data_IF_194830055392
#
_entry.id   IF_194830055392
#
_cell.length_a   1.000
_cell.length_b   1.000
_cell.length_c   1.000
_cell.angle_alpha   90.00
_cell.angle_beta   90.00
_cell.angle_gamma   90.00
#
_symmetry.space_group_name_H-M   'P 1'
#
loop_
_entity.id
_entity.type
_entity.pdbx_description
1 polymer ?
#
# COMPACT_ATOMS: atom_id res chain seq x y z
N UNK A 1 6.12 13.06 9.86
CA UNK A 1 5.27 12.17 9.04
C UNK A 1 6.22 11.21 8.00
N UNK A 2 7.35 12.00 7.45
CA UNK A 2 7.99 10.59 7.09
C UNK A 2 8.54 9.34 7.34
N UNK A 3 9.17 9.87 8.79
CA UNK A 3 9.42 8.31 9.68
C UNK A 3 8.11 7.45 9.46
N UNK A 4 6.94 7.91 10.20
CA UNK A 4 5.81 6.78 10.02
C UNK A 4 5.36 6.61 8.63
N UNK A 5 5.44 6.99 7.54
CA UNK A 5 5.42 6.91 6.82
C UNK A 5 6.38 5.69 6.15
N UNK A 6 8.06 5.24 6.84
CA UNK A 6 8.94 5.20 6.00
C UNK A 6 8.78 3.65 7.00
N UNK A 7 7.87 3.81 8.47
CA UNK A 7 7.99 2.76 9.36
C UNK A 7 6.57 1.60 8.33
N UNK A 8 5.71 2.57 7.98
CA UNK A 8 4.30 1.76 7.77
C UNK A 8 5.19 0.58 6.48
N UNK A 9 5.81 1.50 5.51
CA UNK A 9 6.30 0.42 4.11
C UNK A 9 6.61 -0.45 4.65
N UNK A 10 7.27 -1.17 5.90
CA UNK A 10 7.27 -2.74 6.20
C UNK A 10 5.89 -3.39 5.52
N UNK A 11 4.85 -2.76 5.49
CA UNK A 11 3.63 -3.66 5.02
C UNK A 11 4.03 -4.84 4.15
N UNK A 12 4.36 -4.45 2.87
CA UNK A 12 4.57 -5.03 1.56
C UNK A 12 5.35 -6.71 2.05
N UNK A 13 6.39 -6.59 3.03
CA UNK A 13 7.27 -7.82 3.59
C UNK A 13 6.15 -8.22 4.21
N UNK A 14 5.58 -7.53 5.47
CA UNK A 14 4.72 -8.35 6.27
C UNK A 14 3.44 -9.43 5.23
N UNK A 15 2.87 -9.06 3.98
CA UNK A 15 2.23 -9.21 3.17
C UNK A 15 2.65 -9.66 2.47
N UNK A 16 4.08 -10.38 1.90
CA UNK A 16 4.54 -11.28 1.14
C UNK A 16 4.63 -12.38 2.09
N UNK A 17 4.94 -12.68 3.27
CA UNK A 17 5.05 -13.20 4.36
C UNK A 17 3.98 -14.08 4.18
N UNK A 18 2.71 -13.13 4.81
CA UNK A 18 1.27 -13.53 4.91
C UNK A 18 0.99 -14.54 4.07
N UNK A 19 1.04 -14.14 2.64
CA UNK A 19 0.95 -14.21 1.65
C UNK A 19 0.89 -15.88 1.73
N UNK A 20 2.62 -16.38 1.86
CA UNK A 20 3.02 -17.41 1.99
C UNK A 20 2.38 -18.85 2.72
N UNK A 21 2.44 -17.41 4.35
CA UNK A 21 2.12 -18.55 4.92
C UNK A 21 0.09 -19.42 5.43
N UNK A 22 -0.34 -18.14 4.79
CA UNK A 22 -2.19 -18.18 4.86
C UNK A 22 -2.71 -18.80 3.44
N UNK A 23 -2.39 -18.24 2.47
CA UNK A 23 -2.76 -18.48 1.02
C UNK A 23 -2.00 -19.62 0.18
N UNK A 24 -0.90 -19.93 0.91
CA UNK A 24 0.46 -20.93 0.67
C UNK A 24 0.93 -21.01 -0.89
N UNK A 25 0.44 -19.42 -1.09
CA UNK A 25 1.51 -18.91 -2.31
C UNK A 25 3.06 -18.94 -2.43
N UNK A 26 3.64 -19.94 -3.60
CA UNK A 26 4.95 -19.52 -3.24
C UNK A 26 5.96 -18.84 -3.17
N UNK A 27 6.19 -17.99 -1.89
CA UNK A 27 7.15 -17.11 -1.95
C UNK A 27 8.79 -17.48 -2.36
N UNK A 28 8.78 -17.12 -3.98
CA UNK A 28 10.93 -17.04 -4.35
C UNK A 28 11.51 -16.31 -3.55
N UNK A 29 12.59 -17.18 -3.50
CA UNK A 29 13.62 -15.47 -2.72
C UNK A 29 14.10 -14.49 -3.68
N UNK A 30 13.78 -14.88 -4.99
CA UNK A 30 13.91 -13.36 -5.85
C UNK A 30 12.86 -12.63 -5.16
N UNK A 31 11.81 -12.95 -5.25
CA UNK A 31 10.38 -11.92 -4.82
C UNK A 31 10.91 -11.24 -3.73
N UNK A 32 11.56 -11.90 -2.21
CA UNK A 32 12.19 -11.61 -1.02
C UNK A 32 12.68 -10.66 -1.64
N UNK A 33 13.67 -11.33 -2.30
CA UNK A 33 14.93 -9.51 -2.97
C UNK A 33 14.04 -8.37 -3.25
N UNK A 34 13.44 -8.38 -4.39
CA UNK A 34 13.20 -7.12 -5.26
C UNK A 34 12.28 -6.73 -4.26
N UNK A 35 11.63 -7.60 -2.91
CA UNK A 35 10.74 -6.16 -2.29
C UNK A 35 11.75 -5.64 -1.18
N UNK A 36 13.25 -6.55 -0.94
CA UNK A 36 14.10 -5.83 -0.13
C UNK A 36 14.70 -4.67 -1.08
N UNK A 37 15.18 -4.88 -2.07
CA UNK A 37 15.40 -3.77 -3.10
C UNK A 37 14.29 -2.55 -3.12
N UNK A 38 13.22 -3.02 -3.10
CA UNK A 38 12.15 -1.71 -3.63
C UNK A 38 11.93 -0.89 -2.12
N UNK A 39 12.02 -1.66 -0.76
CA UNK A 39 12.05 -0.94 0.35
C UNK A 39 13.12 0.29 0.68
N UNK A 40 14.42 -0.75 0.37
CA UNK A 40 15.85 0.74 0.39
C UNK A 40 15.46 1.39 -0.33
N UNK A 41 14.90 1.14 -1.99
CA UNK A 41 14.98 2.40 -2.86
C UNK A 41 13.28 3.09 -1.77
N UNK A 42 12.63 3.12 -1.58
CA UNK A 42 11.55 3.53 -0.51
C UNK A 42 12.18 4.65 0.47
N UNK A 43 13.44 4.30 1.25
CA UNK A 43 13.91 4.72 2.26
C UNK A 43 14.74 5.66 1.86
N UNK A 44 15.14 5.69 0.70
CA UNK A 44 15.92 6.80 -0.08
C UNK A 44 15.23 7.96 -0.56
N UNK A 45 13.89 7.55 -0.59
CA UNK A 45 12.53 8.41 -1.09
C UNK A 45 12.07 9.36 0.03
N UNK A 46 11.89 8.42 1.14
CA UNK A 46 11.41 9.08 2.08
C UNK A 46 12.06 9.76 2.90
N UNK A 47 13.51 9.12 3.10
CA UNK A 47 14.46 9.93 3.99
C UNK A 47 14.38 10.31 5.43
N UNK A 48 13.82 9.20 6.31
CA UNK A 48 12.94 9.61 7.65
C UNK A 48 14.62 9.45 8.46
N UNK A 49 14.65 10.68 9.36
CA UNK A 49 15.34 11.61 10.36
C UNK A 49 15.01 10.73 11.48
N UNK A 50 14.30 10.25 12.27
CA UNK A 50 13.87 9.23 13.35
C UNK A 50 14.84 9.87 14.54
N UNK A 51 14.30 11.38 14.80
CA UNK A 51 14.67 11.47 15.56
C UNK A 51 13.74 11.76 17.46
N UNK A 52 12.74 11.55 16.98
CA UNK A 52 11.45 11.07 17.91
C UNK A 52 11.03 9.59 17.71
N UNK A 53 11.85 8.59 17.57
CA UNK A 53 11.37 7.10 17.70
C UNK A 53 11.19 6.66 19.13
N UNK A 54 9.83 6.93 19.64
CA UNK A 54 9.23 6.41 20.82
C UNK A 54 8.46 5.66 20.86
N UNK A 55 7.97 5.09 22.07
CA UNK A 55 6.32 4.11 21.88
C UNK A 55 5.67 4.81 20.69
N UNK A 56 5.43 5.86 20.16
CA UNK A 56 4.49 6.46 19.17
C UNK A 56 5.18 5.62 17.79
N UNK A 57 6.38 5.10 17.59
CA UNK A 57 6.56 4.04 16.25
C UNK A 57 5.73 2.80 16.60
N UNK A 58 5.20 2.09 17.31
CA UNK A 58 4.11 1.47 17.55
C UNK A 58 2.77 1.45 16.56
N UNK A 59 2.59 2.64 16.37
CA UNK A 59 1.13 3.14 15.74
C UNK A 59 1.46 2.45 14.36
N UNK A 60 2.45 2.92 13.58
CA UNK A 60 2.74 2.90 12.42
C UNK A 60 2.86 1.09 12.42
N UNK A 61 3.77 0.73 12.65
CA UNK A 61 3.98 -0.57 12.75
C UNK A 61 2.78 -1.22 12.50
N UNK A 62 1.93 -1.16 13.66
CA UNK A 62 0.20 -1.79 13.91
C UNK A 62 -0.55 -1.36 12.72
N UNK A 63 -0.32 -0.44 11.94
CA UNK A 63 -1.22 -0.10 10.83
C UNK A 63 -0.45 -0.77 9.84
N UNK A 64 0.72 -0.97 9.54
CA UNK A 64 1.55 -2.04 8.73
C UNK A 64 0.60 -3.47 9.32
N UNK A 65 0.85 -3.72 10.32
CA UNK A 65 0.40 -5.32 10.10
C UNK A 65 -1.22 -5.07 9.76
N UNK A 66 -1.95 -4.62 10.27
CA UNK A 66 -3.44 -4.63 9.80
C UNK A 66 -3.46 -3.98 8.36
N UNK A 67 -2.92 -3.52 7.80
CA UNK A 67 -3.11 -3.29 6.15
C UNK A 67 -2.75 -4.45 5.60
N UNK A 68 -1.59 -4.94 6.08
CA UNK A 68 -1.27 -6.57 5.02
C UNK A 68 -2.59 -7.60 5.43
N UNK A 69 -3.21 -7.61 6.69
CA UNK A 69 -4.23 -8.71 6.93
C UNK A 69 -5.75 -8.09 6.19
N UNK A 70 -5.53 -6.65 5.91
CA UNK A 70 -6.44 -6.57 5.28
C UNK A 70 -6.59 -6.44 3.71
N UNK A 71 -4.64 -6.49 3.31
CA UNK A 71 -4.70 -7.02 1.89
C UNK A 71 -4.96 -8.45 1.71
N UNK A 72 -4.43 -8.98 2.45
CA UNK A 72 -3.96 -10.63 2.55
C UNK A 72 -5.88 -11.13 2.13
N UNK A 73 -6.76 -10.62 3.24
CA UNK A 73 -8.46 -10.63 3.22
C UNK A 73 -8.87 -10.52 1.76
N UNK A 74 -8.78 -9.21 1.61
CA UNK A 74 -9.07 -8.59 0.52
C UNK A 74 -8.55 -9.82 -0.95
N UNK A 75 -7.51 -9.76 -0.86
CA UNK A 75 -7.24 -11.24 -1.76
C UNK A 75 -7.81 -12.43 -1.49
N UNK A 76 -7.71 -13.06 -0.58
CA UNK A 76 -8.95 -14.30 -0.23
C UNK A 76 -10.48 -14.21 -1.04
N UNK A 77 -10.98 -12.88 -0.68
CA UNK A 77 -12.57 -13.30 -0.42
C UNK A 77 -12.41 -12.65 -2.27
N UNK A 78 -11.47 -12.07 -3.38
CA UNK A 78 -11.52 -11.76 -4.63
C UNK A 78 -11.08 -12.79 -5.48
N UNK A 79 -11.21 -14.00 -4.72
CA UNK A 79 -11.19 -15.43 -5.41
C UNK A 79 -13.00 -15.80 -5.41
N UNK A 80 -13.62 -15.43 -4.59
CA UNK A 80 -15.26 -15.91 -4.42
C UNK A 80 -15.83 -15.22 -4.34
N UNK A 81 -15.61 -13.57 -4.51
CA UNK A 81 -16.94 -12.92 -4.90
C UNK A 81 -16.32 -11.35 -5.66
N UNK A 82 -17.13 -10.75 -6.20
CA UNK A 82 -16.82 -9.57 -6.95
C UNK A 82 -16.18 -8.32 -6.70
N UNK A 83 -15.15 -7.69 -7.01
CA UNK A 83 -14.14 -6.80 -6.45
C UNK A 83 -15.21 -5.89 -5.85
N UNK A 84 -16.16 -5.05 -6.07
CA UNK A 84 -16.97 -4.18 -6.36
C UNK A 84 -17.69 -4.33 -4.96
N UNK A 85 -18.55 -5.75 -4.67
CA UNK A 85 -19.00 -6.12 -3.45
C UNK A 85 -18.47 -6.33 -2.51
N UNK A 86 -16.99 -6.82 -2.83
CA UNK A 86 -15.96 -6.35 -1.51
C UNK A 86 -15.49 -4.84 -1.07
N UNK A 87 -15.44 -3.90 -1.88
CA UNK A 87 -15.23 -2.91 -1.67
C UNK A 87 -16.63 -2.11 -1.49
N UNK A 88 -17.50 -2.23 -1.00
CA UNK A 88 -18.92 -1.78 -0.93
C UNK A 88 -18.70 -2.76 0.95
N UNK A 89 -19.05 -4.10 0.99
CA UNK A 89 -19.15 -3.90 2.24
C UNK A 89 -17.69 -3.58 2.99
N UNK A 90 -16.83 -3.59 2.88
CA UNK A 90 -15.05 -2.85 3.21
C UNK A 90 -15.67 -1.51 3.76
N UNK A 91 -16.30 -0.85 2.72
CA UNK A 91 -16.24 0.92 3.12
C UNK A 91 -17.44 0.98 4.28
N UNK A 92 -18.70 0.26 4.14
CA UNK A 92 -19.71 0.02 4.85
C UNK A 92 -19.10 -0.42 6.44
N UNK A 93 -18.32 -1.33 6.64
CA UNK A 93 -17.26 -1.78 7.94
C UNK A 93 -16.82 -0.71 8.42
N UNK A 94 -16.00 0.11 7.70
CA UNK A 94 -15.58 1.08 7.82
C UNK A 94 -15.93 2.38 8.28
N UNK A 95 -16.81 2.62 7.63
CA UNK A 95 -17.87 3.64 8.09
C UNK A 95 -18.78 3.16 9.68
N UNK A 96 -18.69 1.80 9.58
CA UNK A 96 -19.66 1.31 10.86
C UNK A 96 -18.28 1.37 12.08
N UNK A 97 -17.26 1.19 11.84
CA UNK A 97 -16.67 1.21 12.66
C UNK A 97 -15.77 3.34 13.40
N UNK A 98 -15.66 3.46 12.64
CA UNK A 98 -14.86 4.98 12.28
C UNK A 98 -16.01 5.97 12.80
N UNK A 99 -17.70 5.64 12.18
CA UNK A 99 -18.33 6.65 12.45
C UNK A 99 -18.73 7.40 14.38
N UNK A 100 -19.07 6.01 14.50
CA UNK A 100 -18.89 5.86 16.26
C UNK A 100 -17.82 6.27 16.69
N UNK A 101 -16.55 5.88 16.56
CA UNK A 101 -15.26 6.50 17.07
C UNK A 101 -15.48 8.06 17.11
N UNK A 102 -15.71 8.49 15.53
CA UNK A 102 -15.59 10.01 15.53
C UNK A 102 -16.81 11.01 16.64
N UNK A 103 -17.63 10.32 16.85
CA UNK A 103 -18.41 10.70 17.78
C UNK A 103 -18.42 10.45 19.26
N UNK A 104 -17.87 9.73 19.54
CA UNK A 104 -17.01 9.16 21.09
C UNK A 104 -16.08 10.62 21.11
N UNK A 105 -14.89 10.49 20.34
CA UNK A 105 -14.03 11.71 20.74
C UNK A 105 -14.14 12.75 20.08
N UNK A 106 -15.76 13.02 19.87
CA UNK A 106 -15.94 14.42 19.76
C UNK A 106 -15.23 15.83 20.71
N UNK A 107 -15.14 15.45 21.72
CA UNK A 107 -14.74 15.99 23.19
C UNK A 107 -13.87 15.62 23.84
N UNK A 108 -12.73 15.23 23.01
CA UNK A 108 -12.25 14.28 24.39
C UNK A 108 -10.99 14.73 24.22
N UNK A 109 -9.96 14.92 25.39
CA UNK A 109 -8.71 15.83 25.52
C UNK A 109 -7.65 15.54 24.64
N UNK A 110 -8.06 14.90 23.65
CA UNK A 110 -7.03 14.95 22.31
C UNK A 110 -6.88 15.81 21.22
N UNK A 111 -6.84 17.15 21.30
CA UNK A 111 -6.81 18.20 20.56
C UNK A 111 -6.84 17.53 19.44
N UNK A 112 -6.00 16.50 18.67
CA UNK A 112 -5.95 15.89 17.15
C UNK A 112 -7.32 15.19 16.81
N UNK A 113 -8.08 14.92 18.07
CA UNK A 113 -9.39 13.54 17.69
C UNK A 113 -10.64 14.93 17.53
N UNK A 114 -10.57 16.17 17.40
CA UNK A 114 -12.13 17.15 17.61
C UNK A 114 -12.53 16.99 16.29
N UNK A 115 -13.72 17.30 16.14
CA UNK A 115 -14.43 17.32 15.18
C UNK A 115 -14.33 18.47 14.87
N UNK A 116 -13.84 19.60 14.10
CA UNK A 116 -13.87 20.62 13.31
C UNK A 116 -14.93 21.07 12.55
N UNK A 117 -15.77 22.07 12.30
CA UNK A 117 -16.36 22.63 11.74
C UNK A 117 -15.93 22.60 10.18
N UNK A 118 -15.98 22.28 9.22
CA UNK A 118 -15.47 22.18 7.83
C UNK A 118 -15.55 22.95 7.11
N UNK A 119 -15.01 24.21 6.21
CA UNK A 119 -15.45 25.16 5.34
C UNK A 119 -15.85 24.57 3.58
N UNK A 120 -16.33 25.49 3.36
CA UNK A 120 -16.45 24.50 2.04
C UNK A 120 -15.85 23.99 1.17
N UNK A 121 -14.68 24.63 0.97
CA UNK A 121 -13.08 24.53 0.64
C UNK A 121 -12.58 23.07 0.94
N UNK A 122 -12.40 22.82 2.97
CA UNK A 122 -12.09 21.40 2.83
C UNK A 122 -13.38 20.17 2.52
N UNK A 123 -14.47 20.87 2.54
CA UNK A 123 -15.48 19.93 2.18
C UNK A 123 -15.35 19.49 0.77
N UNK A 124 -15.09 20.12 -0.16
CA UNK A 124 -14.65 19.66 -1.39
C UNK A 124 -13.14 18.75 -1.40
N UNK A 125 -12.26 19.25 -0.69
CA UNK A 125 -11.18 18.19 -0.88
C UNK A 125 -11.16 17.21 -0.27
N UNK A 126 -12.29 16.91 0.47
CA UNK A 126 -12.27 15.90 1.54
C UNK A 126 -12.97 15.17 0.31
N UNK A 127 -14.41 15.27 -0.17
CA UNK A 127 -14.71 14.35 -1.13
C UNK A 127 -13.99 14.57 -2.25
N UNK A 128 -13.02 14.78 -2.62
CA UNK A 128 -11.90 14.48 -3.57
C UNK A 128 -11.42 13.43 -3.45
N UNK A 129 -10.73 13.61 -2.04
CA UNK A 129 -9.55 12.50 -1.53
C UNK A 129 -10.58 10.95 -1.06
N UNK A 130 -12.29 11.19 -0.82
CA UNK A 130 -12.92 10.18 -0.88
C UNK A 130 -13.08 9.45 -2.72
N UNK A 131 -13.68 10.55 -3.15
CA UNK A 131 -13.44 9.40 -4.90
C UNK A 131 -11.81 9.21 -5.03
N UNK A 132 -11.22 9.58 -4.84
CA UNK A 132 -9.70 8.78 -5.69
C UNK A 132 -9.26 8.10 -4.60
N UNK A 133 -9.56 7.92 -3.13
CA UNK A 133 -8.97 6.56 -2.59
C UNK A 133 -10.16 5.45 -2.94
N UNK A 134 -11.46 5.82 -3.41
CA UNK A 134 -12.30 4.53 -3.65
C UNK A 134 -11.92 4.22 -5.35
N UNK A 135 -11.26 5.14 -6.12
CA UNK A 135 -10.96 4.54 -7.34
C UNK A 135 -9.55 3.92 -6.93
N UNK A 136 -8.90 4.25 -6.57
CA UNK A 136 -7.25 3.54 -6.01
C UNK A 136 -7.55 2.07 -5.31
N UNK A 137 -8.65 2.36 -4.33
CA UNK A 137 -8.74 0.68 -3.65
C UNK A 137 -9.61 -0.13 -4.50
N UNK A 138 -10.39 0.34 -5.65
CA UNK A 138 -11.32 -0.33 -6.63
C UNK A 138 -9.72 -1.09 -7.45
N UNK A 139 -8.82 -0.14 -8.04
CA UNK A 139 -8.17 -0.92 -8.62
C UNK A 139 -7.12 -1.79 -8.00
N UNK A 140 -6.47 -1.66 -6.94
CA UNK A 140 -5.89 -2.75 -6.21
C UNK A 140 -6.61 -3.86 -5.63
N UNK A 141 -8.23 -3.47 -5.28
CA UNK A 141 -8.58 -4.95 -5.10
C UNK A 141 -8.78 -5.70 -6.92
N UNK A 142 -9.23 -4.89 -7.74
CA UNK A 142 -8.90 -5.49 -8.94
C UNK A 142 -7.66 -6.50 -9.31
N UNK A 143 -6.72 -6.13 -8.69
CA UNK A 143 -4.60 -6.10 -8.68
C UNK A 143 -5.11 -7.74 -8.22
N UNK A 144 -5.56 -7.45 -6.88
CA UNK A 144 -5.23 -8.70 -6.15
C UNK A 144 -6.45 -9.60 -6.94
N UNK A 145 -7.38 -9.64 -7.53
CA UNK A 145 -8.12 -10.66 -7.93
C UNK A 145 -7.27 -11.44 -9.24
N UNK A 146 -6.32 -10.27 -10.12
CA UNK A 146 -5.73 -11.22 -11.18
C UNK A 146 -4.13 -11.90 -10.94
N UNK A 147 -3.69 -11.41 -9.66
CA UNK A 147 -1.95 -11.31 -9.39
C UNK A 147 -2.11 -11.39 -8.09
N UNK A 148 -0.95 -12.62 -7.65
CA UNK A 148 -0.36 -12.96 -6.53
C UNK A 148 -0.04 -12.16 -5.25
N UNK A 149 -0.32 -12.27 -4.44
CA UNK A 149 0.36 -11.12 -3.23
C UNK A 149 1.46 -11.01 -3.20
N UNK A 150 2.60 -12.18 -3.47
CA UNK A 150 3.72 -11.98 -3.68
C UNK A 150 4.48 -11.13 -5.08
N UNK A 151 3.34 -11.01 -5.82
CA UNK A 151 3.98 -10.23 -7.12
C UNK A 151 3.57 -8.73 -6.99
N UNK A 152 2.61 -8.70 -6.19
CA UNK A 152 1.64 -6.90 -5.83
C UNK A 152 2.62 -6.28 -4.68
N UNK A 153 3.03 -6.66 -4.36
CA UNK A 153 3.40 -6.49 -2.96
C UNK A 153 5.19 -5.62 -3.45
N UNK A 154 5.86 -6.28 -4.04
CA UNK A 154 7.21 -4.98 -4.53
C UNK A 154 6.47 -3.70 -5.27
N UNK A 155 5.33 -4.36 -5.77
CA UNK A 155 4.68 -2.84 -7.02
C UNK A 155 4.26 -2.19 -5.46
N UNK A 156 3.96 -2.35 -4.76
CA UNK A 156 3.42 -1.10 -3.81
C UNK A 156 4.03 0.04 -3.66
N UNK A 157 5.70 -0.70 -3.52
CA UNK A 157 6.76 0.58 -3.03
C UNK A 157 6.33 1.83 -4.48
N UNK A 158 6.02 1.32 -6.30
CA UNK A 158 5.56 2.52 -6.43
C UNK A 158 4.67 3.17 -6.14
N UNK A 159 3.80 3.62 -5.38
CA UNK A 159 3.14 4.24 -5.09
C UNK A 159 3.97 5.67 -4.42
N UNK A 160 5.53 5.30 -3.73
CA UNK A 160 5.70 6.77 -3.26
C UNK A 160 6.60 7.43 -4.62
N UNK A 161 6.80 6.60 -5.50
CA UNK A 161 7.11 7.41 -6.92
C UNK A 161 5.85 8.27 -7.23
N UNK A 162 4.91 7.72 -7.22
CA UNK A 162 3.69 8.02 -8.30
C UNK A 162 3.35 9.54 -7.10
N UNK A 163 3.71 9.34 -5.60
CA UNK A 163 3.82 10.20 -4.96
C UNK A 163 4.67 11.55 -5.23
N UNK A 164 5.77 11.44 -5.62
CA UNK A 164 6.21 11.73 -6.04
C UNK A 164 6.87 12.82 -6.57
N UNK A 165 5.90 12.66 -8.43
CA UNK A 165 5.71 12.69 -9.37
C UNK A 165 4.30 13.94 -9.08
N UNK A 166 3.42 13.49 -8.45
CA UNK A 166 2.39 14.48 -7.77
C UNK A 166 3.07 15.75 -7.50
N UNK A 167 3.86 15.49 -6.31
CA UNK A 167 4.72 16.07 -5.26
C UNK A 167 5.16 17.25 -5.88
N UNK A 168 5.98 17.08 -7.49
CA UNK A 168 6.31 17.66 -8.48
C UNK A 168 5.03 18.97 -8.87
N UNK A 169 4.17 17.52 -9.92
CA UNK A 169 3.33 18.08 -10.71
C UNK A 169 2.33 19.27 -9.90
N UNK A 170 2.33 19.15 -8.45
CA UNK A 170 0.61 19.83 -8.07
C UNK A 170 1.86 21.10 -7.02
N UNK A 171 3.04 20.39 -6.33
CA UNK A 171 3.50 21.62 -5.71
C UNK A 171 4.85 22.19 -5.89
N UNK A 172 5.70 21.99 -7.20
CA UNK A 172 6.30 22.27 -7.57
C UNK A 172 7.77 21.34 -6.86
N UNK A 173 7.91 20.75 -5.97
CA UNK A 173 9.07 19.97 -4.93
C UNK A 173 9.52 18.85 -5.58
N UNK A 174 10.76 19.76 -6.12
CA UNK A 174 11.57 19.11 -6.98
C UNK A 174 12.20 17.80 -6.29
N UNK A 175 12.27 17.08 -5.99
CA UNK A 175 13.10 15.21 -6.28
C UNK A 175 14.88 15.89 -5.84
N UNK A 176 15.43 15.09 -4.96
CA UNK A 176 16.55 15.57 -4.40
C UNK A 176 17.55 14.40 -4.97
N UNK A 177 18.37 15.03 -5.17
CA UNK A 177 19.33 13.24 -6.15
C UNK A 177 19.62 12.17 -5.09
N UNK A 178 18.98 12.16 -3.76
CA UNK A 178 18.72 10.32 -3.44
C UNK A 178 17.47 10.47 -3.69
N UNK A 179 16.46 11.27 -3.53
CA UNK A 179 15.55 10.54 -3.85
C UNK A 179 15.02 10.06 -5.70
N UNK A 180 15.77 10.75 -6.32
CA UNK A 180 15.70 9.96 -7.24
C UNK A 180 16.57 8.65 -7.93
N UNK A 181 17.65 8.68 -7.12
CA UNK A 181 18.28 6.88 -6.77
C UNK A 181 17.23 6.30 -6.71
N UNK A 182 16.55 6.74 -5.34
CA UNK A 182 15.30 5.77 -4.96
C UNK A 182 14.35 5.52 -5.42
N UNK A 183 13.90 6.75 -6.71
CA UNK A 183 13.18 6.07 -7.60
C UNK A 183 13.48 5.23 -8.40
N UNK A 184 14.69 5.50 -9.12
CA UNK A 184 14.87 4.48 -9.72
C UNK A 184 15.53 2.82 -9.45
N UNK A 185 15.58 2.93 -8.46
CA UNK A 185 15.67 1.10 -7.40
C UNK A 185 14.33 0.80 -7.30
N UNK A 186 13.21 1.88 -7.03
CA UNK A 186 11.89 1.09 -6.79
C UNK A 186 11.71 0.72 -8.70
N UNK A 187 11.75 1.51 -9.11
CA UNK A 187 11.25 1.44 -10.93
C UNK A 187 11.97 -0.03 -11.13
N UNK A 188 13.19 -0.10 -11.20
CA UNK A 188 14.04 -1.43 -11.51
C UNK A 188 13.37 -2.68 -10.92
N UNK A 189 12.67 -2.74 -9.48
CA UNK A 189 12.62 -3.64 -8.92
C UNK A 189 11.85 -4.24 -9.10
N UNK A 190 10.69 -3.25 -9.93
CA UNK A 190 9.04 -3.59 -10.07
C UNK A 190 9.21 -4.24 -11.25
N UNK A 191 9.82 -3.65 -12.44
CA UNK A 191 10.08 -4.22 -13.85
C UNK A 191 10.45 -5.72 -13.85
N UNK A 192 11.60 -6.07 -12.96
CA UNK A 192 12.70 -7.25 -12.46
C UNK A 192 11.22 -8.11 -12.27
N UNK A 193 10.43 -7.79 -11.56
CA UNK A 193 9.34 -8.61 -10.61
C UNK A 193 8.51 -8.96 -11.85
N UNK A 194 8.01 -7.85 -12.63
CA UNK A 194 6.92 -8.04 -13.77
C UNK A 194 7.37 -8.79 -14.87
N UNK A 195 8.71 -8.69 -15.56
CA UNK A 195 9.32 -9.47 -16.44
C UNK A 195 9.45 -10.97 -16.10
N UNK A 196 9.66 -11.21 -14.64
CA UNK A 196 10.35 -12.44 -14.27
C UNK A 196 9.11 -13.28 -13.91
N UNK A 197 7.84 -12.29 -13.70
CA UNK A 197 6.29 -13.28 -13.63
C UNK A 197 5.92 -13.90 -14.88
N UNK A 198 5.89 -12.83 -16.07
CA UNK A 198 6.06 -12.52 -17.49
C UNK A 198 6.59 -14.50 -18.01
N UNK A 199 7.54 -14.42 -17.70
CA UNK A 199 8.49 -15.45 -18.22
C UNK A 199 8.29 -16.86 -17.26
N UNK A 200 8.18 -16.98 -16.34
CA UNK A 200 6.98 -17.96 -15.52
C UNK A 200 5.86 -18.01 -16.13
N UNK A 201 4.98 -17.74 -16.70
CA UNK A 201 3.94 -17.83 -17.40
C UNK A 201 3.92 -18.25 -18.08
N UNK A 202 5.18 -17.78 -19.24
CA UNK A 202 5.35 -18.54 -20.59
C UNK A 202 6.02 -19.90 -20.55
N UNK A 203 6.74 -20.02 -19.58
CA UNK A 203 7.22 -21.65 -19.46
C UNK A 203 6.03 -22.50 -19.39
N UNK A 204 5.07 -21.82 -18.01
CA UNK A 204 4.02 -22.84 -18.21
C UNK A 204 3.02 -23.40 -18.93
N UNK A 205 3.09 -22.31 -20.03
CA UNK A 205 2.05 -22.55 -21.33
C UNK A 205 2.90 -23.41 -22.42
N UNK A 206 4.44 -23.07 -22.34
CA UNK A 206 4.94 -23.78 -23.15
C UNK A 206 5.10 -25.46 -22.85
N UNK A 207 5.23 -25.48 -21.20
CA UNK A 207 5.07 -27.07 -20.71
C UNK A 207 3.28 -28.03 -20.95
N UNK A 208 2.50 -26.59 -20.86
CA UNK A 208 1.61 -27.57 -21.22
C UNK A 208 0.69 -27.81 -22.66
N UNK A 209 1.71 -26.84 -23.22
CA UNK A 209 1.27 -27.42 -24.90
C UNK A 209 2.00 -28.73 -25.43
N UNK A 210 3.04 -28.87 -24.73
CA UNK A 210 3.58 -30.88 -25.21
C UNK A 210 3.31 -31.64 -24.28
N UNK A 211 2.16 -31.35 -23.67
CA UNK A 211 1.49 -32.37 -23.07
C UNK A 211 -0.31 -32.85 -23.67
#
# INVERSE_FOLDING_TARGET
MADAISIFFIEPFILTLLGGLFLGEPVGWRRIIACMVGFGGALLVIQPQYETVGLAAAFPVGTAICFAFYLLLTRRMTQTAHPITIQIFTACAAFLVIAPILLIMRDSALPELHLIVIDGYQLYLLIGVGIAATIAHMFLTFAFRYAAVSILAPLQYLEIVAATIFGLLIFDDFPNKITLLGITIIICSGIYVLMRERRLELDRQAKQTLV
#
